data_IF_922683218201
#
_entry.id   IF_922683218201
#
_cell.length_a   1.000
_cell.length_b   1.000
_cell.length_c   1.000
_cell.angle_alpha   90.00
_cell.angle_beta   90.00
_cell.angle_gamma   90.00
#
_symmetry.space_group_name_H-M   'P 1'
#
loop_
_entity.id
_entity.type
_entity.pdbx_description
1 polymer ?
#
# COMPACT_ATOMS: atom_id res chain seq x y z
N UNK A 1 9.19 10.23 -27.36
CA UNK A 1 10.25 10.46 -26.60
C UNK A 1 10.16 9.82 -25.02
N UNK A 2 11.08 9.60 -24.62
CA UNK A 2 11.09 8.47 -23.32
C UNK A 2 11.07 9.97 -22.19
N UNK A 3 10.43 9.68 -21.22
CA UNK A 3 9.97 10.82 -19.79
C UNK A 3 10.23 9.38 -18.79
N UNK A 4 11.22 9.83 -18.33
CA UNK A 4 11.74 9.39 -16.80
C UNK A 4 11.73 10.18 -15.69
N UNK A 5 10.95 9.57 -14.65
CA UNK A 5 10.52 10.49 -13.34
C UNK A 5 10.79 10.01 -12.59
N UNK A 6 11.49 10.46 -11.56
CA UNK A 6 11.91 10.07 -10.16
C UNK A 6 10.54 10.37 -9.57
N UNK A 7 10.10 9.37 -8.20
CA UNK A 7 9.16 9.45 -7.82
C UNK A 7 9.18 9.12 -6.55
N UNK A 8 9.58 10.46 -5.62
CA UNK A 8 9.45 9.80 -3.53
C UNK A 8 8.19 9.69 -3.34
N UNK A 9 7.73 9.04 -2.55
CA UNK A 9 6.72 9.08 -1.25
C UNK A 9 7.48 8.70 0.10
N UNK A 10 6.81 9.93 0.79
CA UNK A 10 7.06 10.36 2.17
C UNK A 10 5.80 10.05 2.88
N UNK A 11 5.52 8.90 4.18
CA UNK A 11 4.73 8.79 5.10
C UNK A 11 4.27 9.70 6.04
N UNK A 12 2.96 9.52 5.25
CA UNK A 12 2.18 10.67 6.62
C UNK A 12 1.56 10.15 8.02
N UNK A 13 1.56 8.53 7.40
CA UNK A 13 0.85 7.74 8.01
C UNK A 13 1.87 6.34 8.80
N UNK A 14 0.96 5.43 9.36
CA UNK A 14 1.90 4.20 9.63
C UNK A 14 1.68 3.46 9.01
N UNK A 15 2.56 2.78 7.84
CA UNK A 15 2.23 2.27 6.29
C UNK A 15 2.31 0.34 6.88
N UNK A 16 1.17 0.00 6.82
CA UNK A 16 0.71 -1.56 7.07
C UNK A 16 0.98 -2.70 5.67
N UNK A 17 1.17 -3.41 5.29
CA UNK A 17 1.07 -4.57 4.66
C UNK A 17 1.86 -5.62 5.04
N UNK A 18 1.17 -7.20 4.55
CA UNK A 18 1.64 -8.27 5.78
C UNK A 18 3.03 -8.83 4.35
N UNK A 19 4.19 -8.22 4.81
CA UNK A 19 5.38 -8.81 3.97
C UNK A 19 5.72 -11.03 4.67
N UNK A 20 5.75 -10.77 6.18
CA UNK A 20 6.37 -12.11 6.87
C UNK A 20 5.05 -11.75 7.69
N UNK A 21 4.36 -13.24 8.08
CA UNK A 21 3.85 -13.36 9.49
C UNK A 21 4.06 -14.14 10.13
N UNK A 22 4.94 -14.52 11.67
CA UNK A 22 5.71 -15.03 12.44
C UNK A 22 4.61 -15.44 13.84
N UNK A 23 3.75 -16.21 13.81
CA UNK A 23 2.56 -16.27 15.34
C UNK A 23 1.88 -15.05 14.68
N UNK A 24 1.84 -14.71 16.02
CA UNK A 24 1.64 -13.21 15.85
C UNK A 24 1.62 -11.75 15.82
N UNK A 25 2.91 -12.19 14.93
CA UNK A 25 3.73 -10.92 14.87
C UNK A 25 3.43 -10.45 12.86
N UNK A 26 2.96 -9.74 12.75
CA UNK A 26 2.89 -9.00 11.00
C UNK A 26 4.08 -8.47 11.15
N UNK A 27 4.45 -8.70 9.55
CA UNK A 27 5.77 -7.66 9.37
C UNK A 27 5.70 -7.14 8.27
N UNK A 28 5.79 -6.03 8.28
CA UNK A 28 6.34 -4.85 6.95
C UNK A 28 7.33 -4.51 6.46
N UNK A 29 7.65 -5.05 5.48
CA UNK A 29 9.39 -5.19 4.83
C UNK A 29 9.03 -3.67 4.09
N UNK A 30 10.83 -3.06 4.07
CA UNK A 30 10.36 -1.20 3.24
C UNK A 30 10.43 -1.59 2.20
N UNK A 31 9.73 -2.02 1.13
CA UNK A 31 9.68 -2.31 -0.25
C UNK A 31 8.47 -2.37 -0.30
N UNK A 32 7.78 -1.10 -1.65
CA UNK A 32 6.72 -1.42 -2.46
C UNK A 32 6.27 -2.13 -3.30
N UNK A 33 5.09 -3.09 -3.61
CA UNK A 33 5.47 -3.58 -4.41
C UNK A 33 5.09 -2.30 -6.33
N UNK A 34 5.07 -2.75 -7.53
CA UNK A 34 5.12 -2.25 -8.40
C UNK A 34 3.64 -2.12 -8.70
N UNK A 35 2.87 -3.52 -8.66
CA UNK A 35 1.28 -2.92 -8.68
C UNK A 35 0.47 -2.51 -7.78
N UNK A 36 1.36 -2.35 -6.16
CA UNK A 36 0.47 -1.78 -5.39
C UNK A 36 0.60 -0.36 -5.89
N UNK A 37 1.82 0.46 -6.41
CA UNK A 37 1.90 1.89 -6.78
C UNK A 37 1.19 2.10 -7.89
N UNK A 38 1.23 1.08 -8.85
CA UNK A 38 0.32 1.74 -10.13
C UNK A 38 -1.19 1.82 -9.67
N UNK A 39 -1.48 1.06 -8.95
CA UNK A 39 -2.87 1.85 -8.04
C UNK A 39 -2.90 2.14 -7.46
N UNK A 40 -2.16 3.05 -6.37
CA UNK A 40 -2.13 4.20 -5.29
C UNK A 40 -2.01 5.42 -5.98
N UNK A 41 -1.13 5.35 -7.02
CA UNK A 41 -0.49 6.69 -7.87
C UNK A 41 -2.11 7.00 -8.95
N UNK A 42 -2.81 6.12 -8.97
CA UNK A 42 -4.04 6.06 -10.17
C UNK A 42 -3.54 5.65 -11.59
N UNK A 43 -2.66 5.39 -11.87
CA UNK A 43 -1.81 4.75 -13.03
C UNK A 43 -3.83 3.88 -13.44
N UNK A 44 -4.25 2.51 -12.65
CA UNK A 44 -4.89 1.65 -12.98
C UNK A 44 -6.30 2.67 -12.62
N UNK A 45 -7.17 2.62 -14.14
CA UNK A 45 -8.47 2.53 -14.00
C UNK A 45 -9.51 1.97 -13.53
N UNK A 46 -9.26 1.27 -11.59
CA UNK A 46 -10.35 0.81 -11.44
C UNK A 46 -11.06 1.41 -10.66
N UNK A 47 -12.64 1.75 -11.04
CA UNK A 47 -13.30 2.50 -10.42
C UNK A 47 -14.68 1.34 -8.88
N UNK A 48 -13.93 0.05 -9.37
CA UNK A 48 -14.65 -1.11 -8.52
C UNK A 48 -13.26 -1.38 -7.29
N UNK A 49 -12.34 -1.05 -7.77
CA UNK A 49 -11.19 -1.47 -6.97
C UNK A 49 -9.92 -0.39 -5.97
N UNK A 50 -10.34 0.75 -6.05
CA UNK A 50 -10.11 2.03 -5.74
C UNK A 50 -10.24 1.99 -4.43
N UNK A 51 -10.94 1.83 -3.42
CA UNK A 51 -11.27 1.66 -2.56
C UNK A 51 -11.98 0.17 -1.60
N UNK A 52 -12.98 -0.29 -2.20
CA UNK A 52 -13.58 -1.51 -1.75
C UNK A 52 -13.80 -2.20 -2.76
N UNK A 53 -13.32 -3.76 -2.97
CA UNK A 53 -13.66 -4.66 -3.45
C UNK A 53 -14.55 -5.81 -3.53
N UNK A 54 -15.25 -6.28 -3.49
CA UNK A 54 -16.37 -6.50 -2.83
C UNK A 54 -16.12 -8.44 -3.47
N UNK A 55 -16.27 -8.56 -4.08
CA UNK A 55 -15.54 -10.01 -4.82
C UNK A 55 -13.93 -10.68 -4.19
N UNK A 56 -12.98 -9.40 -3.78
CA UNK A 56 -11.66 -9.89 -3.41
C UNK A 56 -10.51 -10.52 -4.39
N UNK A 57 -11.30 -10.27 -5.68
CA UNK A 57 -10.62 -11.28 -6.85
C UNK A 57 -9.66 -10.57 -7.60
N UNK A 58 -8.15 -11.17 -7.80
CA UNK A 58 -7.18 -9.83 -8.43
C UNK A 58 -7.47 -10.09 -9.82
N UNK A 59 -7.78 -8.74 -10.33
CA UNK A 59 -7.83 -8.52 -11.87
C UNK A 59 -6.60 -7.70 -12.51
N UNK A 60 -5.39 -8.49 -11.95
CA UNK A 60 -4.02 -7.92 -12.79
C UNK A 60 -4.09 -7.13 -13.94
N UNK A 61 -4.47 -8.81 -14.19
CA UNK A 61 -4.15 -8.66 -16.13
C UNK A 61 -5.08 -7.52 -17.11
N UNK A 62 -6.03 -7.38 -16.57
CA UNK A 62 -6.99 -6.19 -16.84
C UNK A 62 -6.62 -4.88 -16.44
N UNK A 63 -6.19 -4.80 -15.47
CA UNK A 63 -5.89 -3.60 -14.83
C UNK A 63 -4.74 -2.82 -15.47
N UNK A 64 -3.54 -3.95 -15.30
CA UNK A 64 -2.22 -3.45 -16.35
C UNK A 64 -1.99 -3.31 -17.48
N UNK A 65 -2.51 -4.14 -18.11
CA UNK A 65 -2.48 -4.51 -19.70
C UNK A 65 -2.48 -2.94 -20.08
N UNK A 66 -3.81 -2.26 -20.04
CA UNK A 66 -3.80 -0.85 -20.66
C UNK A 66 -2.26 0.36 -20.40
N UNK A 67 -1.40 0.05 -18.88
CA UNK A 67 -0.58 0.79 -18.51
C UNK A 67 0.53 0.42 -19.45
N UNK A 68 0.56 -1.32 -19.96
CA UNK A 68 1.34 -1.69 -21.07
C UNK A 68 1.29 -1.13 -22.31
N UNK A 69 -0.09 -0.48 -22.73
CA UNK A 69 -0.51 -0.13 -24.06
C UNK A 69 -0.09 1.69 -24.29
N UNK A 70 0.09 1.79 -23.11
CA UNK A 70 0.34 3.57 -22.77
C UNK A 70 2.05 3.91 -22.87
N UNK A 71 2.66 2.46 -22.66
CA UNK A 71 4.01 2.31 -22.60
C UNK A 71 4.57 3.12 -21.18
N UNK A 72 3.93 2.83 -20.13
CA UNK A 72 3.88 3.41 -18.94
C UNK A 72 4.52 2.09 -17.55
N UNK A 73 5.44 2.23 -17.25
CA UNK A 73 6.19 1.46 -16.04
C UNK A 73 6.85 2.11 -15.15
N UNK A 74 6.51 1.13 -13.52
CA UNK A 74 6.36 2.04 -12.55
C UNK A 74 7.56 0.86 -11.50
N UNK A 75 9.05 1.51 -10.94
CA UNK A 75 9.54 0.53 -11.03
C UNK A 75 8.87 -0.05 -9.39
N UNK A 76 9.31 -1.04 -8.53
CA UNK A 76 9.11 -1.17 -7.10
C UNK A 76 9.98 0.05 -6.15
N UNK A 77 9.25 0.26 -5.23
CA UNK A 77 9.75 1.18 -4.37
C UNK A 77 10.82 1.26 -3.74
N UNK A 78 12.16 1.63 -3.35
CA UNK A 78 13.20 0.73 -1.93
C UNK A 78 12.69 2.28 -1.29
N UNK A 79 13.16 1.93 0.13
CA UNK A 79 12.92 3.00 1.17
C UNK A 79 14.61 3.62 0.82
N UNK A 80 14.74 4.62 1.07
CA UNK A 80 15.62 5.48 1.08
C UNK A 80 15.92 6.06 2.70
N UNK A 81 14.94 6.20 3.48
CA UNK A 81 15.07 6.33 5.08
C UNK A 81 13.60 5.18 5.22
N UNK A 82 13.99 4.92 6.49
CA UNK A 82 12.43 3.91 7.37
C UNK A 82 12.94 3.83 8.45
N UNK A 83 12.04 3.95 9.37
CA UNK A 83 11.65 3.59 10.37
C UNK A 83 10.84 2.42 10.98
N UNK A 84 10.66 1.61 11.41
CA UNK A 84 9.53 0.51 12.03
C UNK A 84 9.12 1.27 13.40
N UNK A 85 7.76 0.84 13.57
CA UNK A 85 6.99 0.96 14.50
C UNK A 85 6.05 -0.08 14.86
N UNK A 86 6.14 -0.78 15.97
CA UNK A 86 5.61 -1.70 16.77
C UNK A 86 4.37 -1.27 17.50
N UNK A 87 3.27 -1.39 16.88
CA UNK A 87 1.87 -1.48 17.41
C UNK A 87 1.35 -2.55 17.17
N UNK A 88 0.98 -2.95 19.05
CA UNK A 88 -0.02 -4.05 19.58
C UNK A 88 -1.44 -3.54 19.46
N UNK A 89 -2.55 -4.24 18.44
CA UNK A 89 -3.75 -4.39 18.23
C UNK A 89 -4.83 -5.60 18.83
N UNK A 90 -5.81 -5.63 19.29
CA UNK A 90 -6.49 -6.42 19.83
C UNK A 90 -8.01 -5.93 19.28
N UNK A 91 -8.16 -7.30 18.71
CA UNK A 91 -9.75 -7.13 18.26
C UNK A 91 -11.31 -7.38 19.36
N UNK A 92 -11.96 -5.94 19.59
CA UNK A 92 -12.20 -6.01 21.09
C UNK A 92 -13.92 -5.58 20.15
N UNK A 93 -14.44 -6.62 21.23
CA UNK A 93 -16.01 -5.99 20.71
C UNK A 93 -16.62 -4.86 21.76
N UNK A 94 -17.20 -3.86 20.77
CA UNK A 94 -17.57 -2.73 21.48
C UNK A 94 -19.23 -2.56 22.75
N UNK A 95 -19.58 -3.79 22.64
CA UNK A 95 -20.16 -4.06 23.29
C UNK A 95 -20.73 -3.93 24.99
N UNK A 96 -20.98 -3.55 25.36
CA UNK A 96 -21.35 -2.86 26.85
C UNK A 96 -20.99 -4.13 28.04
N UNK A 97 -21.62 -5.34 27.61
CA UNK A 97 -21.82 -6.61 27.93
C UNK A 97 -21.37 -7.59 27.24
N UNK A 98 -19.86 -8.06 27.55
CA UNK A 98 -19.09 -9.12 26.40
C UNK A 98 -19.37 -10.70 27.57
N UNK A 99 -19.82 -11.63 27.40
CA UNK A 99 -19.70 -12.70 27.93
C UNK A 99 -18.20 -13.26 27.04
N UNK A 100 -17.53 -13.85 27.30
CA UNK A 100 -16.28 -14.39 26.71
C UNK A 100 -16.75 -16.15 26.24
N UNK A 101 -16.85 -15.45 24.76
CA UNK A 101 -17.47 -17.06 24.06
C UNK A 101 -16.28 -17.26 23.11
N UNK A 102 -16.15 -18.45 23.39
CA UNK A 102 -14.97 -18.80 22.24
C UNK A 102 -15.43 -18.62 20.52
N UNK A 103 -14.60 -17.62 20.11
CA UNK A 103 -14.99 -17.34 18.39
C UNK A 103 -14.29 -18.95 17.77
N UNK A 104 -16.42 -19.23 17.15
CA UNK A 104 -15.93 -20.18 16.06
C UNK A 104 -15.29 -20.31 14.78
N UNK A 105 -15.15 -18.58 14.43
CA UNK A 105 -14.19 -18.46 13.09
C UNK A 105 -12.81 -17.95 13.39
N UNK A 106 -11.97 -18.21 12.31
CA UNK A 106 -11.15 -18.23 12.41
C UNK A 106 -10.18 -16.41 12.58
N UNK A 107 -10.72 -15.96 12.86
CA UNK A 107 -10.48 -14.69 13.36
C UNK A 107 -9.16 -14.43 14.08
N UNK A 108 -8.48 -13.37 13.33
CA UNK A 108 -7.07 -13.13 14.96
C UNK A 108 -7.79 -12.13 15.56
N UNK A 109 -8.10 -12.69 16.92
CA UNK A 109 -8.11 -11.62 17.91
C UNK A 109 -7.08 -10.78 18.67
N UNK A 110 -5.73 -11.03 18.56
CA UNK A 110 -4.73 -9.47 18.93
C UNK A 110 -3.37 -10.26 18.47
N UNK A 111 -2.43 -9.50 18.16
CA UNK A 111 -1.35 -9.62 17.50
C UNK A 111 -0.41 -7.93 17.81
N UNK A 112 0.61 -8.16 17.32
CA UNK A 112 1.52 -6.89 16.26
C UNK A 112 1.92 -6.90 15.39
N UNK A 113 1.52 -5.90 14.97
CA UNK A 113 2.51 -5.14 13.68
C UNK A 113 2.93 -4.30 13.58
N UNK A 114 4.18 -5.15 13.57
CA UNK A 114 6.06 -4.39 12.65
C UNK A 114 5.35 -3.41 11.87
N UNK A 115 4.67 -1.85 11.69
CA UNK A 115 4.86 -1.47 10.41
C UNK A 115 5.86 -0.54 9.86
N UNK A 116 5.74 0.55 8.99
CA UNK A 116 6.66 1.42 8.69
C UNK A 116 6.00 2.25 9.51
N UNK A 117 6.86 3.29 9.79
CA UNK A 117 6.79 4.37 10.76
C UNK A 117 6.42 5.69 9.60
N UNK A 118 5.74 6.62 9.92
CA UNK A 118 5.48 7.88 9.72
C UNK A 118 6.99 8.53 9.28
N UNK A 119 7.28 9.66 7.91
CA UNK A 119 8.41 10.26 7.73
C UNK A 119 9.41 9.24 7.09
N UNK A 120 9.01 7.77 6.80
CA UNK A 120 9.89 7.18 6.17
C UNK A 120 9.24 7.48 4.79
N UNK A 121 10.99 7.42 4.09
CA UNK A 121 10.43 8.10 2.61
C UNK A 121 11.09 6.78 1.69
N UNK A 122 10.24 6.80 0.80
CA UNK A 122 10.87 5.51 -0.49
C UNK A 122 10.91 6.31 -1.72
N UNK A 123 11.36 5.58 -2.58
CA UNK A 123 11.71 6.32 -3.99
C UNK A 123 11.68 5.08 -5.00
N UNK A 124 10.88 5.48 -5.92
CA UNK A 124 10.73 4.62 -7.24
C UNK A 124 10.43 5.52 -8.60
N UNK A 125 11.11 4.82 -9.89
CA UNK A 125 11.40 5.40 -11.23
C UNK A 125 9.93 5.15 -12.04
N UNK A 126 9.60 5.80 -12.98
CA UNK A 126 8.50 5.62 -13.75
C UNK A 126 8.75 5.97 -15.26
N UNK A 127 8.74 5.54 -15.84
CA UNK A 127 9.10 5.52 -17.28
C UNK A 127 7.81 5.61 -18.13
N UNK A 128 8.03 6.31 -18.82
CA UNK A 128 6.75 6.69 -19.63
C UNK A 128 6.95 7.42 -21.40
N UNK A 129 6.25 7.24 -22.07
CA UNK A 129 6.45 7.82 -23.04
C UNK A 129 5.18 9.22 -23.40
N UNK A 130 4.57 9.65 -22.34
CA UNK A 130 3.83 10.86 -22.58
C UNK A 130 4.22 11.44 -21.41
N UNK A 131 3.60 12.78 -21.23
CA UNK A 131 4.07 13.59 -19.73
C UNK A 131 2.59 13.01 -18.94
N UNK A 132 3.22 12.44 -17.49
CA UNK A 132 2.58 12.13 -16.50
C UNK A 132 1.76 13.26 -15.49
N UNK A 133 0.84 13.06 -14.73
CA UNK A 133 0.26 14.29 -13.55
C UNK A 133 -0.01 13.01 -13.04
N UNK A 134 0.63 13.65 -11.68
CA UNK A 134 0.49 12.09 -10.75
C UNK A 134 -0.20 13.01 -9.44
N UNK A 135 -1.57 12.55 -8.62
CA UNK A 135 -1.72 13.20 -7.51
C UNK A 135 -0.63 13.29 -6.26
N UNK A 136 -1.08 14.42 -5.76
CA UNK A 136 0.55 15.09 -4.60
C UNK A 136 -0.03 13.82 -3.13
N UNK A 137 -1.41 13.01 -3.20
CA UNK A 137 -1.57 12.63 -2.25
C UNK A 137 -2.09 11.20 -2.41
N UNK A 138 -1.85 10.21 -1.72
CA UNK A 138 -2.15 8.94 -1.84
C UNK A 138 -2.56 8.19 -0.94
N UNK A 139 -3.15 6.95 -1.31
CA UNK A 139 -3.58 5.76 0.11
C UNK A 139 -3.04 4.76 -0.18
N UNK A 140 -2.13 4.23 0.52
CA UNK A 140 -1.38 2.75 0.27
C UNK A 140 -1.30 1.54 1.13
N UNK A 141 -1.60 0.48 1.16
CA UNK A 141 -1.05 -0.39 2.48
C UNK A 141 -3.02 -1.07 2.57
N UNK A 142 -2.58 -1.85 3.44
CA UNK A 142 -3.78 -2.19 4.12
C UNK A 142 -4.80 -1.29 4.52
N UNK A 143 -4.06 -0.51 5.27
CA UNK A 143 -4.68 0.76 6.06
C UNK A 143 -5.01 1.79 5.74
N UNK A 144 -4.67 2.31 4.12
CA UNK A 144 -4.93 3.48 3.30
C UNK A 144 -3.90 4.15 4.58
N UNK A 145 -3.00 4.17 4.28
CA UNK A 145 -1.91 4.96 5.08
C UNK A 145 -1.51 5.93 4.00
N UNK A 146 -1.63 7.37 4.67
CA UNK A 146 -1.52 8.79 3.10
C UNK A 146 -0.09 8.59 2.87
N UNK A 147 0.52 9.45 2.16
CA UNK A 147 2.07 9.69 1.80
C UNK A 147 1.33 10.87 0.93
N UNK A 148 2.48 11.76 1.13
CA UNK A 148 2.96 12.70 -0.38
C UNK A 148 3.81 11.82 -1.24
N UNK A 149 3.21 11.97 -2.46
CA UNK A 149 4.36 12.16 -3.80
C UNK A 149 4.57 13.42 -4.30
N UNK A 150 6.50 13.31 -4.35
CA UNK A 150 6.94 14.80 -5.43
C UNK A 150 7.63 13.36 -6.24
N UNK A 151 7.30 14.34 -7.53
CA UNK A 151 7.74 13.97 -9.20
C UNK A 151 9.03 15.07 -9.45
N UNK A 152 9.76 14.12 -9.74
CA UNK A 152 10.88 15.03 -10.42
C UNK A 152 11.50 14.63 -12.08
N UNK A 153 11.18 15.05 -13.03
CA UNK A 153 11.90 14.64 -14.37
C UNK A 153 13.25 14.61 -14.44
#
# INVERSE_FOLDING_TARGET
MVHIYSCQLELHDSLYYATREIGRLYESEPVIHNYALCYALGLVNSDSYRYFCSEQIPQYQEHLNPLNEEKIYVTPARAIIHTAVLNTWKYANNNYHVEMEKTQKNIPSFGRAKEIAPESVFECFIISHHPLQLPKWIRLGKWMSKAEVKLTE
#
